data_IF_910209754704
#
_entry.id   IF_910209754704
#
_cell.length_a   1.000
_cell.length_b   1.000
_cell.length_c   1.000
_cell.angle_alpha   90.00
_cell.angle_beta   90.00
_cell.angle_gamma   90.00
#
_symmetry.space_group_name_H-M   'P 1'
#
loop_
_entity.id
_entity.type
_entity.pdbx_description
1 polymer ?
#
# COMPACT_ATOMS: atom_id res chain seq x y z
N UNK A 1 14.16 1.00 -43.96
CA UNK A 1 13.65 0.22 -42.49
C UNK A 1 14.83 0.65 -41.33
N UNK A 2 14.41 1.16 -40.29
CA UNK A 2 13.30 1.34 -39.16
C UNK A 2 13.55 1.89 -38.03
N UNK A 3 14.18 2.72 -37.90
CA UNK A 3 14.84 3.29 -36.38
C UNK A 3 13.21 2.80 -35.78
N UNK A 4 13.21 2.18 -34.56
CA UNK A 4 12.05 1.55 -33.58
C UNK A 4 12.62 0.31 -32.89
N UNK A 5 13.80 0.28 -31.90
CA UNK A 5 14.57 -0.07 -30.87
C UNK A 5 13.98 -0.50 -29.60
N UNK A 6 13.46 0.86 -29.58
CA UNK A 6 13.40 1.01 -27.65
C UNK A 6 12.04 1.86 -27.59
N UNK A 7 10.86 1.27 -27.83
CA UNK A 7 9.22 2.00 -27.89
C UNK A 7 8.45 0.77 -26.76
N UNK A 8 9.22 -0.28 -26.71
CA UNK A 8 8.65 -1.56 -26.19
C UNK A 8 8.84 -1.26 -24.10
N UNK A 9 10.35 -0.45 -23.80
CA UNK A 9 10.47 -0.18 -22.44
C UNK A 9 9.58 0.94 -21.94
N UNK A 10 8.21 1.63 -22.53
CA UNK A 10 7.06 2.28 -22.06
C UNK A 10 6.57 1.78 -21.16
N UNK A 11 6.54 1.97 -19.29
CA UNK A 11 6.43 1.81 -18.53
C UNK A 11 4.44 1.31 -18.66
N UNK A 12 4.19 0.08 -18.90
CA UNK A 12 2.75 -0.21 -18.74
C UNK A 12 2.33 -0.58 -17.72
N UNK A 13 1.46 0.47 -17.61
CA UNK A 13 0.61 1.09 -16.19
C UNK A 13 -0.37 -0.13 -15.69
N UNK A 14 0.34 -0.53 -14.57
CA UNK A 14 0.51 -1.47 -13.91
C UNK A 14 1.68 -2.80 -13.30
N UNK A 15 2.45 -2.42 -13.38
CA UNK A 15 3.87 -2.92 -13.30
C UNK A 15 3.91 -3.02 -11.59
N UNK A 16 3.15 -3.66 -11.53
CA UNK A 16 3.51 -3.58 -9.47
C UNK A 16 3.34 -4.85 -8.85
N UNK A 17 3.41 -5.68 -7.77
CA UNK A 17 3.18 -6.52 -7.23
C UNK A 17 1.67 -5.81 -6.29
N UNK A 18 0.85 -6.73 -6.09
CA UNK A 18 -0.45 -6.24 -5.99
C UNK A 18 -0.75 -5.62 -4.42
N UNK A 19 -1.52 -4.85 -4.10
CA UNK A 19 -1.34 -4.61 -2.88
C UNK A 19 -2.21 -5.53 -2.13
N UNK A 20 -1.75 -5.90 -0.48
CA UNK A 20 -1.82 -7.14 -0.33
C UNK A 20 -3.80 -6.61 0.58
N UNK A 21 -3.88 -5.17 0.56
CA UNK A 21 -5.04 -5.29 1.03
C UNK A 21 -6.06 -3.94 -0.29
N UNK A 22 -7.20 -4.32 -0.31
CA UNK A 22 -8.35 -3.67 -1.48
C UNK A 22 -8.45 -2.51 -0.92
N UNK A 23 -8.86 -1.97 -1.72
CA UNK A 23 -8.99 -0.23 -1.65
C UNK A 23 -9.69 0.30 -0.29
N UNK A 24 -10.70 -1.02 0.03
CA UNK A 24 -11.48 -0.78 1.41
C UNK A 24 -10.90 -0.77 2.82
N UNK A 25 -10.43 -1.93 2.70
CA UNK A 25 -9.16 -1.98 3.50
C UNK A 25 -8.21 -0.94 3.43
N UNK A 26 -7.73 -0.51 2.54
CA UNK A 26 -6.79 0.62 2.73
C UNK A 26 -7.58 1.86 3.37
N UNK A 27 -8.60 2.46 2.93
CA UNK A 27 -9.41 3.18 3.50
C UNK A 27 -9.72 2.99 5.12
N UNK A 28 -9.85 1.68 5.73
CA UNK A 28 -10.52 1.40 6.98
C UNK A 28 -8.88 1.88 7.71
N UNK A 29 -8.03 1.00 6.73
CA UNK A 29 -5.99 1.49 8.07
C UNK A 29 -5.85 2.37 7.77
N UNK A 30 -6.36 3.34 7.06
CA UNK A 30 -6.07 4.62 6.86
C UNK A 30 -6.91 6.03 7.91
N UNK A 31 -7.79 5.36 8.37
CA UNK A 31 -8.66 5.83 9.74
C UNK A 31 -7.74 5.57 10.62
N UNK A 32 -7.32 4.03 11.17
CA UNK A 32 -6.87 3.76 12.29
C UNK A 32 -5.30 4.12 12.09
N UNK A 33 -4.72 4.83 11.33
CA UNK A 33 -3.31 5.53 11.62
C UNK A 33 -3.50 6.88 11.77
N UNK A 34 -4.62 7.44 11.28
CA UNK A 34 -4.88 8.68 11.67
C UNK A 34 -5.55 8.89 13.23
N UNK A 35 -6.18 7.96 13.80
CA UNK A 35 -6.32 7.96 14.87
C UNK A 35 -5.36 7.63 15.83
N UNK A 36 -4.27 6.81 15.50
CA UNK A 36 -3.47 6.61 16.02
C UNK A 36 -1.83 6.08 15.52
N UNK A 37 -1.36 7.54 14.86
CA UNK A 37 0.02 8.02 14.60
C UNK A 37 0.79 7.57 15.34
N UNK A 38 0.63 7.07 16.14
CA UNK A 38 2.39 6.72 16.94
C UNK A 38 2.26 5.18 17.58
N UNK A 39 0.96 4.43 17.20
CA UNK A 39 0.87 2.74 17.53
C UNK A 39 0.59 2.34 16.14
N UNK A 40 1.46 2.43 15.30
CA UNK A 40 1.24 1.14 13.85
C UNK A 40 1.23 0.21 14.98
N UNK A 41 1.76 -0.48 15.65
CA UNK A 41 2.05 -1.63 16.59
C UNK A 41 0.07 -2.35 16.48
N UNK A 42 -0.33 -1.21 16.88
CA UNK A 42 -2.10 -1.75 16.95
C UNK A 42 -2.84 -1.61 15.87
N UNK A 43 -2.48 -1.14 15.05
CA UNK A 43 -3.10 -1.04 13.71
C UNK A 43 -2.53 -2.56 12.54
N UNK A 44 -1.61 -2.55 13.05
CA UNK A 44 -1.03 -4.17 12.12
C UNK A 44 -1.96 -5.23 13.04
N UNK A 45 -1.85 -5.35 14.71
CA UNK A 45 -2.89 -6.25 15.42
C UNK A 45 -4.21 -6.38 14.93
N UNK A 46 -4.92 -5.38 14.86
CA UNK A 46 -6.18 -4.92 13.75
C UNK A 46 -6.55 -5.50 12.63
N UNK A 47 -5.48 -5.53 11.88
CA UNK A 47 -5.01 -5.90 10.55
C UNK A 47 -5.29 -7.52 10.10
N UNK A 48 -4.50 -7.84 11.35
CA UNK A 48 -4.30 -9.40 11.13
C UNK A 48 -5.60 -9.84 11.91
N UNK A 49 -5.91 -9.49 13.12
CA UNK A 49 -7.18 -10.11 13.71
C UNK A 49 -8.92 -9.60 13.05
N UNK A 50 -8.88 -8.46 12.02
CA UNK A 50 -10.16 -8.65 11.56
C UNK A 50 -9.67 -9.22 10.05
N UNK A 51 -8.90 -9.52 9.67
CA UNK A 51 -8.79 -9.68 7.88
C UNK A 51 -7.44 -11.40 8.05
N UNK A 52 -7.18 -11.70 9.21
CA UNK A 52 -6.41 -12.68 9.30
C UNK A 52 -4.80 -12.55 7.79
N UNK A 53 -4.69 -11.14 7.51
CA UNK A 53 -3.42 -10.58 6.65
C UNK A 53 -2.35 -10.48 7.35
N UNK A 54 -1.09 -11.00 7.67
CA UNK A 54 -0.46 -10.51 8.08
C UNK A 54 0.54 -9.24 7.22
N UNK A 55 0.75 -8.04 7.64
CA UNK A 55 1.24 -7.18 7.18
C UNK A 55 2.35 -6.80 7.87
N UNK A 56 3.53 -6.23 7.31
CA UNK A 56 4.62 -5.93 8.17
C UNK A 56 4.39 -4.06 7.92
N UNK A 57 4.63 -3.81 9.28
CA UNK A 57 5.06 -2.27 9.65
C UNK A 57 5.39 -1.38 8.74
N UNK A 58 6.35 -2.03 7.88
CA UNK A 58 6.63 -0.60 6.73
C UNK A 58 5.74 -0.99 5.42
N UNK A 59 4.39 -1.87 5.23
CA UNK A 59 3.38 -1.53 4.70
C UNK A 59 2.65 -0.65 5.36
N UNK A 60 2.07 -0.80 6.69
CA UNK A 60 1.74 0.08 6.90
C UNK A 60 2.09 1.71 6.71
N UNK A 61 3.55 2.04 6.80
CA UNK A 61 4.03 3.21 6.80
C UNK A 61 3.78 3.48 5.57
N UNK A 62 4.42 2.63 4.23
CA UNK A 62 3.75 3.27 3.12
C UNK A 62 3.02 3.19 2.67
N UNK A 63 1.77 3.06 3.32
CA UNK A 63 0.25 3.40 3.38
C UNK A 63 -0.19 4.51 3.45
N UNK A 64 0.57 5.07 4.70
CA UNK A 64 0.27 6.38 4.86
C UNK A 64 1.15 7.15 4.26
N UNK A 65 2.28 7.32 3.77
CA UNK A 65 2.94 8.18 3.19
C UNK A 65 2.34 7.97 1.46
N UNK A 66 2.10 7.11 0.98
CA UNK A 66 0.98 6.83 0.01
C UNK A 66 0.07 8.06 -0.45
N UNK A 67 -0.53 8.85 0.58
CA UNK A 67 -1.52 9.70 0.37
C UNK A 67 -1.26 10.95 0.77
N UNK A 68 -0.08 11.56 1.48
CA UNK A 68 0.60 12.68 1.64
C UNK A 68 0.16 12.63 3.26
N UNK A 69 -0.03 11.91 3.94
CA UNK A 69 0.28 12.05 5.38
C UNK A 69 1.78 12.55 5.68
N UNK A 70 2.37 13.10 5.12
CA UNK A 70 3.82 13.84 5.61
C UNK A 70 4.14 15.06 5.91
#
# INVERSE_FOLDING_TARGET
MGKNGLNGLYSLKGRGRKSTLNEQQELKVKEWIKSHPKTLKIVQEKIENEWEIKISKDTIKRLAKKKGMG
#
